data_IF_684263071085
#
_entry.id   IF_684263071085
#
_cell.length_a   1.000
_cell.length_b   1.000
_cell.length_c   1.000
_cell.angle_alpha   90.00
_cell.angle_beta   90.00
_cell.angle_gamma   90.00
#
_symmetry.space_group_name_H-M   'P 1'
#
loop_
_entity.id
_entity.type
_entity.pdbx_description
1 polymer ?
#
# COMPACT_ATOMS: atom_id res chain seq x y z
N UNK A 1 -16.87 11.10 18.06
CA UNK A 1 -17.37 12.25 16.67
C UNK A 1 -16.55 13.68 17.94
N UNK A 2 -17.84 14.56 18.78
CA UNK A 2 -17.50 15.61 19.21
C UNK A 2 -16.12 15.48 19.84
N UNK A 3 -15.28 14.47 20.62
CA UNK A 3 -14.28 14.62 21.39
C UNK A 3 -13.02 15.09 20.58
N UNK A 4 -13.32 14.78 18.72
CA UNK A 4 -12.39 15.47 17.74
C UNK A 4 -12.66 16.01 17.28
N UNK A 5 -14.05 16.69 16.71
CA UNK A 5 -14.66 18.05 16.20
C UNK A 5 -15.61 18.29 17.00
N UNK A 6 -15.74 19.17 18.07
CA UNK A 6 -16.81 19.66 18.62
C UNK A 6 -17.84 20.03 18.58
N UNK A 7 -17.99 21.28 17.89
CA UNK A 7 -18.75 21.35 16.63
C UNK A 7 -19.94 20.71 16.23
N UNK A 8 -19.94 19.41 15.79
CA UNK A 8 -19.67 18.79 15.03
C UNK A 8 -21.67 18.36 15.38
N UNK A 9 -22.81 18.05 14.95
CA UNK A 9 -24.36 17.78 14.80
C UNK A 9 -25.07 16.44 14.27
N UNK A 10 -25.07 16.19 15.26
CA UNK A 10 -25.82 14.37 14.63
C UNK A 10 -26.56 14.54 13.15
N UNK A 11 -26.91 15.79 12.84
CA UNK A 11 -28.33 15.51 12.05
C UNK A 11 -27.19 16.26 11.08
N UNK A 12 -25.57 16.49 10.70
CA UNK A 12 -24.89 16.37 9.89
C UNK A 12 -24.14 15.61 9.30
N UNK A 13 -24.51 14.53 10.07
CA UNK A 13 -24.39 13.16 9.26
C UNK A 13 -25.07 12.04 8.72
N UNK A 14 -24.00 11.33 8.19
CA UNK A 14 -25.22 10.23 7.60
C UNK A 14 -24.08 8.83 7.50
N UNK A 15 -24.76 8.00 8.04
CA UNK A 15 -24.05 6.66 8.03
C UNK A 15 -24.26 6.34 6.77
N UNK A 16 -23.01 5.48 6.35
CA UNK A 16 -22.65 4.91 5.02
C UNK A 16 -22.59 3.76 5.21
N UNK A 17 -23.85 3.29 4.85
CA UNK A 17 -24.69 1.42 4.85
C UNK A 17 -23.66 0.92 4.19
N UNK A 18 -22.85 -0.05 4.27
CA UNK A 18 -22.63 -0.86 3.25
C UNK A 18 -20.36 -0.23 2.85
N UNK A 19 -20.55 1.01 3.59
CA UNK A 19 -18.87 1.28 3.83
C UNK A 19 -18.65 0.50 4.89
N UNK A 20 -17.63 -0.25 4.78
CA UNK A 20 -16.38 -0.80 5.28
C UNK A 20 -15.14 -1.39 4.89
N UNK A 21 -14.36 -1.64 5.31
CA UNK A 21 -13.11 -2.31 5.02
C UNK A 21 -12.57 -3.33 5.37
N UNK A 22 -12.14 -4.16 5.27
CA UNK A 22 -11.19 -5.62 6.12
C UNK A 22 -9.77 -4.74 6.08
N UNK A 23 -9.17 -4.54 6.85
CA UNK A 23 -7.45 -4.41 7.18
C UNK A 23 -7.02 -5.30 7.67
N UNK A 24 -6.01 -6.21 6.58
CA UNK A 24 -5.22 -7.15 6.67
C UNK A 24 -3.85 -7.00 7.64
N UNK A 25 -3.62 -7.80 8.36
CA UNK A 25 -2.37 -7.59 9.53
C UNK A 25 -1.57 -8.95 9.43
N UNK A 26 -0.58 -8.69 9.00
CA UNK A 26 0.53 -9.67 8.78
C UNK A 26 1.20 -10.29 10.15
N UNK A 27 1.22 -11.28 9.75
CA UNK A 27 1.65 -12.25 11.78
C UNK A 27 2.44 -13.24 11.47
N UNK A 28 3.49 -13.32 11.91
CA UNK A 28 4.69 -13.89 11.61
C UNK A 28 4.57 -15.00 12.82
N UNK A 29 3.90 -16.15 12.53
CA UNK A 29 3.42 -17.49 12.72
C UNK A 29 4.99 -18.05 13.63
N UNK A 30 6.08 -18.10 13.11
CA UNK A 30 7.19 -18.46 13.65
C UNK A 30 7.89 -17.80 14.95
N UNK A 31 7.45 -16.89 14.88
CA UNK A 31 8.34 -15.24 15.48
C UNK A 31 6.88 -15.25 17.06
N UNK A 32 5.79 -15.64 16.47
CA UNK A 32 4.47 -15.62 17.27
C UNK A 32 4.07 -13.51 17.73
N UNK A 33 4.04 -13.14 16.33
CA UNK A 33 4.32 -11.62 16.42
C UNK A 33 3.75 -11.10 15.12
N UNK A 34 2.97 -9.94 15.47
CA UNK A 34 2.31 -9.31 14.04
C UNK A 34 3.45 -8.18 13.59
N UNK A 35 3.92 -8.55 12.11
CA UNK A 35 4.95 -7.58 11.57
C UNK A 35 4.37 -6.62 11.33
N UNK A 36 4.62 -5.05 11.28
CA UNK A 36 4.43 -3.80 11.12
C UNK A 36 5.02 -3.71 10.39
N UNK A 37 3.88 -3.18 8.77
CA UNK A 37 4.65 -2.41 7.73
C UNK A 37 4.47 -3.73 6.54
N UNK A 38 5.13 -2.98 5.13
CA UNK A 38 4.95 -3.75 4.17
C UNK A 38 5.39 -5.27 3.83
N UNK A 39 4.72 -6.47 3.72
CA UNK A 39 5.21 -7.45 3.34
C UNK A 39 5.24 -7.68 2.44
N UNK A 40 6.12 -8.69 1.33
CA UNK A 40 6.53 -9.29 0.29
C UNK A 40 6.72 -10.43 0.23
N UNK A 41 6.20 -12.00 -0.50
CA UNK A 41 5.78 -12.78 -1.07
C UNK A 41 6.55 -12.92 -2.55
N UNK A 42 8.06 -13.19 -2.82
CA UNK A 42 8.21 -13.82 -3.79
C UNK A 42 8.68 -14.45 -4.13
N UNK A 43 7.86 -15.13 -5.37
CA UNK A 43 7.86 -16.57 -5.44
C UNK A 43 9.03 -16.58 -7.22
N UNK A 44 8.42 -17.74 -7.77
CA UNK A 44 9.01 -17.97 -9.15
C UNK A 44 7.91 -16.84 -9.91
N UNK A 45 8.51 -15.94 -10.34
CA UNK A 45 7.92 -15.03 -11.82
C UNK A 45 5.80 -14.60 -11.05
N UNK A 46 5.96 -14.53 -10.01
CA UNK A 46 4.91 -13.83 -8.90
C UNK A 46 5.43 -13.67 -7.77
N UNK A 47 4.39 -12.21 -7.68
CA UNK A 47 4.72 -11.42 -6.19
C UNK A 47 3.40 -11.64 -5.70
N UNK A 48 3.43 -11.83 -4.18
CA UNK A 48 2.46 -11.65 -3.11
C UNK A 48 2.32 -10.54 -2.73
N UNK A 49 1.84 -8.79 -2.91
CA UNK A 49 2.37 -7.18 -2.27
C UNK A 49 1.15 -7.27 -1.54
N UNK A 50 1.50 -7.33 0.10
CA UNK A 50 0.96 -7.18 0.91
C UNK A 50 1.28 -5.62 1.34
N UNK A 51 0.09 -4.81 1.56
CA UNK A 51 0.37 -3.68 1.90
C UNK A 51 -0.89 -2.72 2.88
N UNK A 52 -0.14 -3.17 4.30
CA UNK A 52 -1.03 -2.79 5.27
C UNK A 52 -0.98 -1.35 5.26
N UNK A 53 -1.77 -0.63 6.36
CA UNK A 53 -1.93 0.99 6.06
C UNK A 53 -0.20 1.51 6.53
N UNK A 54 0.64 2.28 5.82
CA UNK A 54 -0.31 3.47 4.98
C UNK A 54 -0.59 2.97 3.21
N UNK A 55 -1.02 1.85 3.14
CA UNK A 55 -0.92 1.62 1.56
C UNK A 55 -1.19 2.59 0.50
N UNK A 56 -2.40 3.52 0.91
CA UNK A 56 -2.81 4.39 -0.46
C UNK A 56 -1.33 5.47 -0.51
N UNK A 57 -0.72 5.92 1.00
CA UNK A 57 0.36 6.87 0.62
C UNK A 57 1.68 6.37 -0.09
N UNK A 58 1.77 4.93 -0.11
CA UNK A 58 3.57 4.54 -0.80
C UNK A 58 2.56 3.42 -2.01
N UNK A 59 1.68 3.38 -2.19
CA UNK A 59 1.45 2.80 -3.29
C UNK A 59 2.06 2.79 -4.41
N UNK A 60 2.42 4.40 -4.80
CA UNK A 60 3.40 4.72 -6.46
C UNK A 60 4.57 4.21 -6.00
N UNK A 61 5.37 4.15 -5.01
CA UNK A 61 6.72 3.70 -4.44
C UNK A 61 6.74 1.61 -4.38
N UNK A 62 5.53 1.42 -4.03
CA UNK A 62 5.46 -0.21 -4.20
C UNK A 62 5.18 -0.54 -5.62
N UNK A 63 4.42 -0.05 -6.43
CA UNK A 63 3.95 -0.32 -7.89
C UNK A 63 6.10 -0.05 -8.78
N UNK A 64 6.41 0.85 -8.16
CA UNK A 64 8.32 1.28 -8.74
C UNK A 64 9.17 0.20 -8.66
N UNK A 65 9.26 -0.40 -7.15
CA UNK A 65 9.51 -1.93 -6.63
C UNK A 65 9.06 -2.69 -7.12
N UNK A 66 7.87 -3.12 -7.31
CA UNK A 66 7.28 -4.55 -8.34
C UNK A 66 7.66 -4.49 -9.81
N UNK A 67 7.47 -3.47 -10.59
CA UNK A 67 7.55 -2.94 -11.94
C UNK A 67 9.42 -3.22 -12.13
N UNK A 68 10.30 -3.09 -11.17
CA UNK A 68 12.11 -3.36 -11.15
C UNK A 68 12.05 -5.11 -10.67
N UNK A 69 11.21 -5.73 -9.98
CA UNK A 69 11.20 -7.09 -9.43
C UNK A 69 10.78 -7.67 -10.87
N UNK A 70 9.83 -7.38 -11.16
CA UNK A 70 8.80 -7.95 -12.59
C UNK A 70 10.45 -7.87 -13.85
N UNK A 71 11.19 -6.74 -14.05
CA UNK A 71 12.02 -6.85 -15.00
C UNK A 71 13.19 -8.06 -14.92
N UNK A 72 13.60 -8.18 -13.52
CA UNK A 72 14.27 -9.53 -13.29
C UNK A 72 12.96 -11.16 -13.88
N UNK A 73 11.62 -10.63 -13.68
CA UNK A 73 11.52 -12.22 -14.25
C UNK A 73 11.21 -12.49 -15.96
N UNK A 74 11.12 -11.03 -16.28
CA UNK A 74 10.92 -10.75 -17.54
C UNK A 74 12.32 -10.66 -18.39
N UNK A 75 13.07 -11.65 -19.53
CA UNK A 75 14.30 -11.37 -19.41
C UNK A 75 14.01 -10.30 -20.74
N UNK A 76 13.19 -10.16 -21.69
CA UNK A 76 13.25 -9.07 -22.70
C UNK A 76 12.56 -7.94 -22.13
N UNK A 77 12.29 -7.52 -21.11
CA UNK A 77 11.30 -5.98 -20.31
C UNK A 77 12.17 -5.53 -19.47
N UNK A 78 12.48 -4.32 -18.95
CA UNK A 78 13.27 -3.47 -18.06
C UNK A 78 12.49 -2.55 -17.83
N UNK A 79 12.35 -2.02 -16.80
CA UNK A 79 12.05 -0.97 -15.82
C UNK A 79 12.76 0.54 -16.56
N UNK A 80 12.09 1.59 -17.13
CA UNK A 80 13.17 2.65 -16.68
C UNK A 80 12.58 3.90 -15.75
N UNK A 81 13.80 3.15 -14.53
CA UNK A 81 13.46 4.06 -13.59
C UNK A 81 13.74 5.55 -13.43
N UNK A 82 14.70 5.81 -14.37
CA UNK A 82 15.11 7.00 -14.39
C UNK A 82 13.65 7.86 -15.09
N UNK A 83 13.35 7.27 -16.04
CA UNK A 83 11.83 7.92 -16.51
C UNK A 83 10.73 8.32 -15.33
N UNK A 84 10.51 6.99 -14.98
CA UNK A 84 9.41 6.91 -13.68
C UNK A 84 9.74 8.35 -12.61
N UNK A 85 11.06 8.19 -11.76
CA UNK A 85 11.33 9.26 -11.39
C UNK A 85 11.11 10.96 -11.94
N UNK A 86 11.58 11.24 -13.10
CA UNK A 86 10.93 12.18 -13.45
C UNK A 86 9.53 13.11 -13.64
N UNK A 87 8.80 11.52 -14.23
CA UNK A 87 7.50 11.78 -14.22
C UNK A 87 6.75 11.94 -13.01
N UNK A 88 7.88 11.59 -11.54
CA UNK A 88 6.88 11.99 -10.12
C UNK A 88 7.57 12.54 -9.29
N UNK A 89 8.46 13.85 -9.82
CA UNK A 89 9.06 14.21 -8.84
C UNK A 89 8.30 15.73 -8.27
N UNK A 90 8.01 15.67 -7.29
CA UNK A 90 7.71 16.65 -6.38
C UNK A 90 8.16 18.04 -6.55
N UNK A 91 7.82 18.78 -7.92
CA UNK A 91 8.15 20.18 -7.55
C UNK A 91 7.70 21.02 -6.49
N UNK A 92 8.36 21.61 -5.74
CA UNK A 92 7.98 22.05 -5.12
C UNK A 92 8.24 24.21 -5.05
#
# INVERSE_FOLDING_TARGET
MQKIVPTMKIDELEYGKGLGGIRPQVVNTIKKKMEMGEAKIIGKDIIFDITPSPGASVCLDNARKNALEIGNFLEEYDFDEKRFEQDHKFEY
#
